data_IF_300182182219
#
_entry.id   IF_300182182219
#
_cell.length_a   1.000
_cell.length_b   1.000
_cell.length_c   1.000
_cell.angle_alpha   90.00
_cell.angle_beta   90.00
_cell.angle_gamma   90.00
#
_symmetry.space_group_name_H-M   'P 1'
#
loop_
_entity.id
_entity.type
_entity.pdbx_description
1 polymer ?
#
# COMPACT_ATOMS: atom_id res chain seq x y z
N UNK A 1 16.62 0.30 -16.08
CA UNK A 1 14.46 0.49 -15.99
C UNK A 1 14.62 1.09 -14.94
N UNK A 2 13.21 2.51 -15.35
CA UNK A 2 13.20 3.16 -13.96
C UNK A 2 12.14 2.82 -13.07
N UNK A 3 11.72 3.24 -11.89
CA UNK A 3 11.11 3.16 -11.02
C UNK A 3 9.55 2.87 -11.43
N UNK A 4 9.45 4.37 -12.51
CA UNK A 4 7.97 4.59 -13.41
C UNK A 4 7.78 3.05 -14.08
N UNK A 5 9.18 2.60 -14.58
CA UNK A 5 8.64 1.45 -16.50
C UNK A 5 8.13 0.04 -14.88
N UNK A 6 8.65 0.26 -14.05
CA UNK A 6 8.30 -1.19 -13.09
C UNK A 6 6.79 -0.90 -12.57
N UNK A 7 6.20 0.01 -12.33
CA UNK A 7 4.69 0.27 -12.23
C UNK A 7 4.11 0.37 -13.58
N UNK A 8 4.47 1.16 -14.34
CA UNK A 8 3.60 1.06 -15.52
C UNK A 8 3.62 -0.12 -16.50
N UNK A 9 4.24 -0.73 -16.70
CA UNK A 9 4.66 -2.30 -17.54
C UNK A 9 4.85 -3.76 -16.80
N UNK A 10 5.21 -3.82 -15.26
CA UNK A 10 5.29 -4.94 -15.02
C UNK A 10 4.20 -4.77 -13.97
N UNK A 11 3.98 -3.70 -13.19
CA UNK A 11 2.68 -3.66 -11.96
C UNK A 11 1.69 -3.56 -12.55
N UNK A 12 0.98 -2.36 -13.21
CA UNK A 12 -0.09 -2.69 -13.93
C UNK A 12 0.00 -2.97 -15.17
N UNK A 13 0.72 -3.13 -16.08
CA UNK A 13 1.25 -3.35 -17.21
C UNK A 13 0.48 -5.11 -17.48
N UNK A 14 0.32 -5.79 -16.41
CA UNK A 14 -0.09 -7.04 -16.13
C UNK A 14 -1.24 -7.69 -16.03
N UNK A 15 -2.44 -6.17 -16.17
CA UNK A 15 -3.33 -6.51 -15.98
C UNK A 15 -4.26 -7.46 -14.77
N UNK A 16 -3.52 -7.52 -13.88
CA UNK A 16 -3.61 -8.11 -12.63
C UNK A 16 -3.73 -6.95 -11.27
N UNK A 17 -3.02 -5.69 -11.13
CA UNK A 17 -3.03 -4.83 -10.64
C UNK A 17 -3.72 -3.55 -11.06
N UNK A 18 -4.66 -2.67 -10.83
CA UNK A 18 -5.16 -1.64 -11.24
C UNK A 18 -4.72 -0.66 -11.06
N UNK A 19 -3.97 -0.21 -9.74
CA UNK A 19 -2.90 1.03 -9.42
C UNK A 19 -1.92 0.26 -8.64
N UNK A 20 -0.75 1.04 -8.79
CA UNK A 20 0.15 0.39 -7.91
C UNK A 20 1.35 1.98 -7.99
N UNK A 21 2.24 1.73 -6.40
CA UNK A 21 2.84 2.90 -6.45
C UNK A 21 4.23 2.29 -6.00
N UNK A 22 5.06 3.02 -5.67
CA UNK A 22 6.58 2.75 -5.00
C UNK A 22 7.18 3.46 -4.25
N UNK A 23 7.35 3.26 -2.96
CA UNK A 23 8.09 4.22 -2.10
C UNK A 23 9.75 3.76 -1.86
N UNK A 24 10.29 4.94 -0.90
CA UNK A 24 11.49 4.15 -0.47
C UNK A 24 11.34 3.18 0.90
N UNK A 25 12.76 2.61 0.66
CA UNK A 25 12.41 1.45 2.10
C UNK A 25 12.04 2.71 3.50
N UNK A 26 12.60 3.35 3.57
CA UNK A 26 12.13 4.53 4.31
C UNK A 26 10.86 5.35 4.65
N UNK A 27 10.03 4.92 3.91
CA UNK A 27 8.69 5.53 3.56
C UNK A 27 8.76 7.60 3.64
N UNK A 28 10.23 7.95 3.11
CA UNK A 28 9.79 8.81 3.31
C UNK A 28 9.88 10.14 1.71
N UNK A 29 10.25 9.21 0.42
CA UNK A 29 10.13 9.72 -0.79
C UNK A 29 9.19 8.79 -1.80
N UNK A 30 8.68 9.05 -2.43
CA UNK A 30 7.88 8.75 -3.61
C UNK A 30 8.35 8.15 -4.67
N UNK A 31 9.01 6.86 -5.56
CA UNK A 31 9.70 6.87 -5.81
C UNK A 31 8.92 6.82 -7.30
N UNK A 32 7.82 6.06 -7.61
CA UNK A 32 6.72 6.09 -8.93
C UNK A 32 5.58 5.96 -8.47
N UNK A 33 4.72 6.32 -9.26
CA UNK A 33 3.20 6.15 -8.91
C UNK A 33 2.23 5.44 -10.18
N UNK A 34 1.19 4.93 -10.13
CA UNK A 34 0.22 5.10 -11.73
C UNK A 34 -0.72 6.46 -11.73
N UNK A 35 -1.00 6.50 -12.63
CA UNK A 35 -2.28 7.61 -12.62
C UNK A 35 -3.29 7.85 -11.41
N UNK A 36 -3.52 8.86 -10.76
CA UNK A 36 -5.13 8.85 -9.88
C UNK A 36 -4.69 8.17 -8.73
N UNK A 37 -3.43 7.38 -8.31
CA UNK A 37 -3.25 6.67 -7.11
C UNK A 37 -2.12 7.61 -6.56
N UNK A 38 -3.29 8.21 -5.69
CA UNK A 38 -2.37 9.39 -4.66
C UNK A 38 -1.83 8.77 -3.35
N UNK A 39 -1.17 8.35 -2.95
CA UNK A 39 -1.01 7.25 -1.49
C UNK A 39 -0.09 8.29 -0.59
N UNK A 40 -0.32 8.83 0.57
CA UNK A 40 0.36 9.77 1.06
C UNK A 40 1.49 9.07 1.90
N UNK A 41 2.74 9.98 2.16
CA UNK A 41 3.66 9.19 3.04
C UNK A 41 3.07 9.33 4.48
N UNK A 42 2.44 9.48 4.67
CA UNK A 42 2.01 9.27 6.64
C UNK A 42 1.47 7.84 6.23
N UNK A 43 0.77 7.38 5.38
CA UNK A 43 -0.26 6.23 4.82
C UNK A 43 1.14 5.42 5.01
N UNK A 44 2.10 5.33 4.43
CA UNK A 44 3.84 4.45 3.91
C UNK A 44 3.82 4.00 5.75
N UNK A 45 4.29 5.19 6.08
CA UNK A 45 4.55 5.31 7.53
C UNK A 45 4.13 4.12 8.86
N UNK A 46 2.94 5.02 8.29
CA UNK A 46 2.22 3.64 9.57
C UNK A 46 2.06 2.27 8.97
N UNK A 47 2.16 2.16 7.69
CA UNK A 47 2.18 0.64 6.97
C UNK A 47 3.76 -0.02 7.54
N UNK A 48 4.83 0.95 7.41
CA UNK A 48 6.20 0.69 8.22
C UNK A 48 5.95 0.10 9.54
N UNK A 49 5.64 0.88 10.17
CA UNK A 49 5.40 0.67 11.31
C UNK A 49 4.74 -0.37 11.81
N UNK A 50 3.60 -1.12 10.94
CA UNK A 50 3.15 -2.35 11.06
C UNK A 50 3.99 -3.44 10.57
N UNK A 51 5.21 -3.26 9.77
CA UNK A 51 6.07 -4.53 9.86
C UNK A 51 6.75 -5.06 11.21
N UNK A 52 6.78 -3.66 12.00
CA UNK A 52 7.49 -3.90 13.42
C UNK A 52 6.73 -4.09 14.52
N UNK A 53 5.22 -4.03 14.39
CA UNK A 53 4.31 -4.13 15.40
C UNK A 53 3.01 -4.28 14.48
N UNK A 54 2.35 -5.36 14.52
CA UNK A 54 1.07 -5.45 13.67
C UNK A 54 -0.21 -5.80 14.51
N UNK A 55 0.22 -5.50 15.99
CA UNK A 55 -1.10 -5.29 16.65
C UNK A 55 -1.87 -4.30 16.13
N UNK A 56 -1.83 -2.56 16.23
CA UNK A 56 -2.16 -1.69 15.82
C UNK A 56 -2.97 -1.86 14.51
N UNK A 57 -2.56 -2.52 13.12
CA UNK A 57 -3.23 -2.82 12.02
C UNK A 57 -4.16 -3.44 11.61
N UNK A 58 -4.60 -4.82 12.78
CA UNK A 58 -5.63 -5.21 12.67
C UNK A 58 -6.48 -4.58 13.53
N UNK A 59 -6.64 -3.98 14.66
CA UNK A 59 -7.44 -3.05 15.21
C UNK A 59 -8.23 -1.88 14.43
N UNK A 60 -6.90 -1.04 13.97
CA UNK A 60 -7.44 0.33 13.56
C UNK A 60 -7.56 0.01 11.97
N UNK A 61 -7.12 -0.93 11.19
CA UNK A 61 -7.24 -0.68 9.96
C UNK A 61 -5.99 -0.58 9.22
N UNK A 62 -5.54 -0.10 8.21
CA UNK A 62 -4.76 0.65 7.49
C UNK A 62 -5.72 1.56 6.12
N UNK A 63 -4.95 3.07 6.24
CA UNK A 63 -5.30 3.77 5.03
C UNK A 63 -4.45 3.77 3.49
N UNK A 64 -4.97 3.45 2.42
CA UNK A 64 -4.19 3.59 0.79
C UNK A 64 -5.09 4.43 0.33
N UNK A 65 -4.58 5.89 -0.19
CA UNK A 65 -5.13 7.20 -0.84
C UNK A 65 -6.55 7.21 -0.22
N UNK A 66 -6.64 7.10 0.87
CA UNK A 66 -7.38 7.80 1.85
C UNK A 66 -8.78 6.96 2.17
N UNK A 67 -8.11 5.40 1.36
CA UNK A 67 -9.56 4.49 1.80
C UNK A 67 -9.24 3.82 2.83
N UNK A 68 -9.91 3.77 4.27
CA UNK A 68 -9.71 2.57 4.81
C UNK A 68 -9.76 1.22 4.75
N UNK A 69 -9.10 0.12 4.63
CA UNK A 69 -9.09 -1.65 4.42
C UNK A 69 -8.56 -1.97 5.87
N UNK A 70 -9.31 -3.27 5.59
CA UNK A 70 -9.11 -3.94 6.89
C UNK A 70 -8.10 -5.07 6.26
N UNK A 71 -7.13 -5.01 7.92
CA UNK A 71 -5.84 -5.93 7.46
C UNK A 71 -6.00 -7.23 7.86
N UNK A 72 -5.91 -8.26 6.73
CA UNK A 72 -6.42 -9.66 7.02
C UNK A 72 -5.04 -10.30 6.95
N UNK A 73 -4.30 -10.42 6.94
CA UNK A 73 -2.49 -10.52 6.79
C UNK A 73 -1.54 -9.42 7.19
N UNK A 74 -0.49 -9.35 8.28
CA UNK A 74 0.84 -8.77 8.60
C UNK A 74 1.88 -9.87 8.95
N UNK A 75 3.30 -9.64 8.14
CA UNK A 75 4.42 -10.09 8.57
C UNK A 75 5.19 -9.16 8.11
N UNK A 76 6.67 -9.45 8.39
CA UNK A 76 7.49 -9.39 8.42
C UNK A 76 7.99 -8.51 6.96
N UNK A 77 7.31 -9.16 6.01
CA UNK A 77 7.41 -8.65 4.49
C UNK A 77 6.83 -8.52 3.51
N UNK A 78 5.31 -8.58 4.51
CA UNK A 78 4.23 -8.63 3.34
C UNK A 78 2.66 -8.34 4.58
N UNK A 79 2.23 -6.84 4.17
CA UNK A 79 0.51 -6.69 4.68
C UNK A 79 -0.09 -6.77 3.83
N UNK A 80 -1.23 -7.36 3.88
CA UNK A 80 -2.25 -7.79 2.80
C UNK A 80 -3.82 -6.99 4.18
N UNK A 81 -4.42 -6.62 2.81
CA UNK A 81 -5.35 -5.84 3.39
C UNK A 81 -6.96 -5.96 2.32
N UNK A 82 -7.96 -5.72 2.70
CA UNK A 82 -9.21 -5.79 1.27
C UNK A 82 -9.98 -4.51 2.41
N UNK A 83 -10.72 -4.33 1.09
CA UNK A 83 -11.72 -3.37 1.38
C UNK A 83 -12.84 -3.53 2.71
N UNK A 84 -13.20 -3.05 3.54
CA UNK A 84 -14.84 -3.52 4.49
C UNK A 84 -15.94 -3.92 3.29
N UNK A 85 -16.36 -4.88 2.95
CA UNK A 85 -17.34 -5.27 2.28
C UNK A 85 -18.67 -5.31 3.23
N UNK A 86 -18.44 -5.08 4.20
CA UNK A 86 -19.61 -5.45 5.32
C UNK A 86 -20.03 -4.20 5.88
N UNK A 87 -20.34 -3.43 4.34
CA UNK A 87 -22.14 -2.46 4.52
C UNK A 87 -23.06 -3.32 4.67
N UNK A 88 -23.76 -3.13 5.77
CA UNK A 88 -24.86 -3.80 6.22
C UNK A 88 -25.69 -2.57 6.14
#
# INVERSE_FOLDING_TARGET
MSWQGWVDQTLVGSKKVDKAAIFSAGGDALLATSAGFNVQLEEVQYMLRGFEDSIPLYSGGLYVAGERLMVTKADDQSIYAEKDTSSR
#
